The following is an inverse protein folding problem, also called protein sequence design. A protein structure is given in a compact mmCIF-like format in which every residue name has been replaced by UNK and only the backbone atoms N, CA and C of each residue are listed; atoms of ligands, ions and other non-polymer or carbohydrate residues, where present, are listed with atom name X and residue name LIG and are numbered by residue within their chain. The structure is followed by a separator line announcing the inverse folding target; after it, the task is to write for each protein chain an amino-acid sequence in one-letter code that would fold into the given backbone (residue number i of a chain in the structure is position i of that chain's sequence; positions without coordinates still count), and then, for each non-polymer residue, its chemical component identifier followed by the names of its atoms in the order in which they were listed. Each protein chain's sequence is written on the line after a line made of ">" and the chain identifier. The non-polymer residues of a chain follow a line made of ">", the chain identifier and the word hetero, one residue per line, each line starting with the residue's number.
data_IF_158016512846
#
_entry.id   IF_158016512846
#
_cell.length_a   1.000
_cell.length_b   1.000
_cell.length_c   1.000
_cell.angle_alpha   90.00
_cell.angle_beta   90.00
_cell.angle_gamma   90.00
#
_symmetry.space_group_name_H-M   'P 1'
#
loop_
_entity.id
_entity.type
_entity.pdbx_description
1 polymer ?
#
# COMPACT_ATOMS: atom_id res chain seq x y z
N UNK A 1 -63.14 6.00 3.59
CA UNK A 1 -62.97 5.23 2.50
C UNK A 1 -61.25 6.35 2.61
N UNK A 2 -60.50 5.75 2.71
CA UNK A 2 -59.06 7.09 2.32
C UNK A 2 -58.14 5.95 1.80
N UNK A 3 -57.56 6.76 0.95
CA UNK A 3 -56.67 6.13 0.18
C UNK A 3 -55.49 6.43 0.48
N UNK A 4 -54.19 5.92 0.99
CA UNK A 4 -53.18 5.89 1.38
C UNK A 4 -52.32 5.56 -0.23
N UNK A 5 -51.20 6.82 -0.73
CA UNK A 5 -50.64 6.58 -1.57
C UNK A 5 -49.33 6.59 -0.64
N UNK A 6 -49.20 4.90 -1.42
CA UNK A 6 -47.29 4.20 -1.28
C UNK A 6 -46.63 5.19 -2.15
N UNK A 7 -45.62 5.51 -1.55
CA UNK A 7 -44.59 6.07 -2.37
C UNK A 7 -43.33 5.48 -2.65
N UNK A 8 -42.93 4.73 -3.33
CA UNK A 8 -41.65 3.81 -3.03
C UNK A 8 -40.10 4.13 -2.56
N UNK A 9 -39.66 3.86 -1.79
CA UNK A 9 -38.18 4.85 -1.43
C UNK A 9 -37.24 5.14 -2.53
N UNK A 10 -37.27 4.56 -3.74
CA UNK A 10 -36.84 4.89 -4.89
C UNK A 10 -36.34 6.23 -5.51
N UNK A 11 -37.49 6.95 -4.82
CA UNK A 11 -37.69 8.37 -5.62
C UNK A 11 -36.62 9.35 -4.75
N UNK A 12 -36.49 8.92 -3.60
CA UNK A 12 -36.06 10.38 -2.52
C UNK A 12 -34.55 10.34 -2.59
N UNK A 13 -33.65 8.87 -3.12
CA UNK A 13 -32.80 8.88 -3.23
C UNK A 13 -32.05 9.73 -5.09
N UNK A 14 -33.00 9.71 -5.86
CA UNK A 14 -33.07 10.77 -6.74
C UNK A 14 -32.84 11.58 -7.36
N UNK A 15 -33.98 12.18 -6.20
CA UNK A 15 -34.62 13.92 -6.26
C UNK A 15 -33.18 14.51 -5.06
N UNK A 16 -32.74 14.16 -4.07
CA UNK A 16 -31.47 14.22 -3.41
C UNK A 16 -30.05 14.44 -4.66
N UNK A 17 -29.65 13.47 -5.04
CA UNK A 17 -28.82 13.97 -6.14
C UNK A 17 -28.90 14.89 -6.94
N UNK A 18 -30.33 15.14 -7.45
CA UNK A 18 -30.42 15.99 -8.92
C UNK A 18 -30.34 17.94 -8.19
N UNK A 19 -30.96 17.66 -6.93
CA UNK A 19 -31.00 19.02 -6.54
C UNK A 19 -29.40 19.43 -5.74
N UNK A 20 -28.40 18.57 -5.59
CA UNK A 20 -27.09 18.99 -5.68
C UNK A 20 -26.32 19.40 -6.22
N UNK A 21 -26.73 18.19 -7.66
CA UNK A 21 -26.06 18.65 -9.01
C UNK A 21 -26.68 19.97 -9.55
N UNK A 22 -27.97 20.20 -9.54
CA UNK A 22 -28.59 21.72 -9.82
C UNK A 22 -28.13 22.57 -8.92
N UNK A 23 -27.50 22.45 -7.43
CA UNK A 23 -27.12 23.89 -7.34
C UNK A 23 -25.48 24.09 -7.46
N UNK A 24 -24.74 22.98 -7.13
CA UNK A 24 -23.60 23.26 -8.02
C UNK A 24 -23.39 23.57 -9.04
N UNK A 25 -24.12 23.38 -10.54
CA UNK A 25 -24.14 23.93 -11.63
C UNK A 25 -24.91 25.34 -11.42
N UNK A 26 -25.87 25.70 -10.68
CA UNK A 26 -26.36 26.97 -10.44
C UNK A 26 -25.78 28.01 -9.75
N UNK A 27 -25.13 27.77 -8.87
CA UNK A 27 -23.84 28.22 -8.49
C UNK A 27 -22.59 28.71 -9.62
N UNK A 28 -22.21 27.79 -10.40
CA UNK A 28 -21.03 27.70 -11.27
C UNK A 28 -21.56 28.91 -12.28
N UNK A 29 -23.28 28.98 -12.75
CA UNK A 29 -23.73 29.52 -13.63
C UNK A 29 -23.84 30.83 -13.14
N UNK A 30 -24.16 31.51 -11.76
CA UNK A 30 -24.39 32.44 -11.66
C UNK A 30 -22.85 33.29 -11.68
N UNK A 31 -22.02 32.42 -11.07
CA UNK A 31 -20.72 33.23 -11.08
C UNK A 31 -20.34 33.67 -11.93
N UNK A 32 -20.91 32.99 -13.15
CA UNK A 32 -20.13 32.96 -14.96
C UNK A 32 -20.68 34.49 -15.64
N UNK A 33 -21.64 35.04 -14.83
CA UNK A 33 -22.32 36.47 -15.02
C UNK A 33 -22.22 37.76 -14.20
N UNK A 34 -21.01 37.84 -13.00
CA UNK A 34 -21.09 38.77 -12.76
C UNK A 34 -19.16 38.61 -13.18
N UNK A 35 -18.87 39.58 -13.83
CA UNK A 35 -17.73 40.35 -14.28
C UNK A 35 -16.36 40.42 -13.70
N UNK A 36 -16.26 39.32 -12.69
CA UNK A 36 -14.80 39.08 -12.12
C UNK A 36 -13.87 38.67 -12.70
N UNK A 37 -13.06 39.10 -12.34
CA UNK A 37 -11.39 39.01 -13.29
C UNK A 37 -11.31 37.25 -12.79
N UNK A 38 -11.38 36.07 -13.50
CA UNK A 38 -11.43 34.76 -13.14
C UNK A 38 -10.04 34.83 -12.95
N UNK A 39 -9.58 34.73 -11.92
CA UNK A 39 -8.68 34.62 -11.42
C UNK A 39 -8.50 32.83 -11.35
N UNK A 40 -7.37 32.68 -12.25
CA UNK A 40 -7.25 31.14 -12.22
C UNK A 40 -6.79 30.16 -11.27
N UNK A 41 -8.12 30.16 -10.73
CA UNK A 41 -8.39 28.90 -9.78
C UNK A 41 -7.08 27.79 -9.90
N UNK A 42 -6.10 27.87 -9.33
CA UNK A 42 -4.77 26.77 -9.33
C UNK A 42 -5.50 24.34 -9.23
N UNK A 43 -5.57 24.49 -10.08
CA UNK A 43 -5.43 23.03 -10.36
C UNK A 43 -4.58 22.03 -9.57
N UNK A 44 -4.67 21.57 -8.22
CA UNK A 44 -3.81 20.47 -8.05
C UNK A 44 -4.45 19.01 -8.26
N UNK A 45 -3.52 18.23 -9.10
CA UNK A 45 -3.92 16.86 -9.23
C UNK A 45 -2.84 15.89 -8.09
N UNK A 46 -3.23 15.07 -7.32
CA UNK A 46 -3.02 13.92 -6.59
C UNK A 46 -3.54 12.55 -6.98
N UNK A 47 -2.07 11.58 -7.93
CA UNK A 47 -2.29 10.54 -8.05
C UNK A 47 -1.78 9.18 -7.28
N UNK A 48 -3.15 8.77 -6.58
CA UNK A 48 -2.79 7.67 -6.19
C UNK A 48 -3.63 7.70 -4.65
N UNK A 49 -4.37 6.98 -4.07
CA UNK A 49 -4.85 7.38 -3.25
C UNK A 49 -4.16 6.23 -1.59
N UNK A 50 -3.09 5.64 -1.60
CA UNK A 50 -2.04 4.97 -1.05
C UNK A 50 -1.94 5.58 0.59
N UNK A 51 -1.16 5.44 1.41
CA UNK A 51 -0.56 6.74 2.60
C UNK A 51 -0.11 7.66 2.31
N UNK A 52 0.47 7.66 1.77
CA UNK A 52 0.86 9.65 1.59
C UNK A 52 -0.26 10.59 0.46
N UNK A 53 -1.13 9.62 -0.65
CA UNK A 53 -1.75 10.25 -1.02
C UNK A 53 -3.31 10.54 -0.31
N UNK A 54 -3.72 10.02 0.77
CA UNK A 54 -4.43 9.96 1.54
C UNK A 54 -4.33 11.45 2.16
N UNK A 55 -3.06 11.28 2.85
CA UNK A 55 -2.86 12.36 4.06
C UNK A 55 -2.53 13.59 3.01
N UNK A 56 -2.05 13.61 1.95
CA UNK A 56 -2.02 14.95 0.87
C UNK A 56 -3.52 15.51 0.96
N UNK A 57 -4.08 14.82 0.53
CA UNK A 57 -5.93 15.57 0.37
C UNK A 57 -6.40 15.75 1.64
N UNK A 58 -6.44 14.84 2.72
CA UNK A 58 -6.80 15.43 3.85
C UNK A 58 -5.99 16.66 4.65
N UNK A 59 -4.55 16.47 4.29
CA UNK A 59 -4.16 17.89 4.32
C UNK A 59 -4.63 19.06 3.70
N UNK A 60 -4.31 19.12 2.61
CA UNK A 60 -4.78 20.24 1.48
C UNK A 60 -6.51 20.43 1.83
N UNK A 61 -7.39 19.46 1.88
CA UNK A 61 -9.10 19.81 2.18
C UNK A 61 -8.93 20.96 3.90
N UNK A 62 -7.83 20.56 4.75
CA UNK A 62 -8.06 21.29 6.05
C UNK A 62 -7.19 22.28 5.79
N UNK A 63 -6.35 22.83 5.24
CA UNK A 63 -5.51 23.83 4.79
C UNK A 63 -6.05 24.66 3.83
N UNK A 64 -6.22 24.71 2.64
CA UNK A 64 -7.25 25.70 1.10
C UNK A 64 -8.26 25.92 2.12
N UNK A 65 -8.49 27.42 1.60
CA UNK A 65 -9.82 27.90 1.59
C UNK A 65 -10.47 27.83 0.47
N UNK A 66 -11.42 28.40 1.28
CA UNK A 66 -12.93 28.20 -0.34
C UNK A 66 -12.07 28.71 -1.39
N UNK A 67 -12.62 28.16 -2.89
CA UNK A 67 -12.06 28.31 -3.97
C UNK A 67 -10.75 28.71 -4.20
N UNK A 68 -9.72 28.45 -3.34
CA UNK A 68 -8.12 28.66 -3.49
C UNK A 68 -7.67 27.65 -4.64
N UNK A 69 -8.32 26.82 -4.42
CA UNK A 69 -7.41 25.90 -5.34
C UNK A 69 -8.28 24.67 -5.33
N UNK A 70 -8.53 24.02 -6.91
CA UNK A 70 -9.20 23.00 -7.32
C UNK A 70 -8.64 21.73 -7.41
N UNK A 71 -9.04 20.99 -6.17
CA UNK A 71 -8.18 19.54 -6.21
C UNK A 71 -8.96 18.32 -6.45
N UNK A 72 -8.03 17.33 -7.00
CA UNK A 72 -8.43 16.07 -7.63
C UNK A 72 -7.55 15.19 -7.38
N UNK A 73 -7.96 14.27 -6.49
CA UNK A 73 -7.88 12.87 -6.22
C UNK A 73 -7.78 11.88 -7.59
N UNK A 74 -6.84 11.50 -7.87
CA UNK A 74 -6.97 10.03 -8.81
C UNK A 74 -6.93 8.79 -8.36
N UNK A 75 -7.49 7.84 -8.62
CA UNK A 75 -7.30 6.63 -8.17
C UNK A 75 -8.05 5.73 -8.53
N UNK A 76 -7.42 4.27 -9.09
CA UNK A 76 -7.85 3.55 -10.16
C UNK A 76 -9.14 2.99 -9.39
N UNK A 77 -9.42 2.64 -7.82
CA UNK A 77 -10.42 2.26 -7.15
C UNK A 77 -10.81 3.13 -6.34
N UNK A 78 -12.19 2.75 -5.70
CA UNK A 78 -13.02 4.34 -5.00
C UNK A 78 -12.59 3.99 -3.28
N UNK A 79 -11.55 3.07 -3.10
CA UNK A 79 -10.74 2.54 -1.65
C UNK A 79 -9.14 2.53 -1.37
N UNK A 80 -9.01 2.97 -0.51
CA UNK A 80 -7.47 3.22 0.43
C UNK A 80 -7.80 1.71 0.33
N UNK A 81 -6.35 1.26 0.65
CA UNK A 81 -5.96 0.19 0.56
C UNK A 81 -4.75 0.44 2.46
N UNK A 82 -5.23 -1.00 3.18
CA UNK A 82 -4.25 -1.33 4.02
C UNK A 82 -3.23 -2.09 3.51
N UNK A 83 -1.90 -1.62 2.91
CA UNK A 83 -1.39 -2.36 1.68
C UNK A 83 -0.14 -2.93 3.22
N UNK A 84 0.04 -2.57 4.55
CA UNK A 84 0.49 -2.89 5.41
C UNK A 84 -0.11 -4.16 6.24
N UNK A 85 -1.29 -4.53 5.85
CA UNK A 85 -2.05 -5.71 6.34
C UNK A 85 -2.56 -6.64 5.20
N UNK A 86 -1.80 -6.51 3.96
CA UNK A 86 -2.37 -7.14 2.76
C UNK A 86 -1.65 -9.05 2.93
N UNK A 87 -0.76 -8.95 4.09
CA UNK A 87 -0.41 -10.44 4.28
C UNK A 87 -1.06 -11.37 4.90
N UNK A 88 -2.17 -10.99 5.48
CA UNK A 88 -3.20 -11.63 6.22
C UNK A 88 -3.84 -12.21 5.36
N UNK A 89 -4.88 -11.35 4.19
CA UNK A 89 -5.74 -11.54 3.42
C UNK A 89 -5.23 -12.95 2.71
N UNK A 90 -3.75 -12.60 1.95
CA UNK A 90 -3.33 -13.51 1.30
C UNK A 90 -2.67 -14.97 2.12
N UNK A 91 -2.43 -14.95 3.13
CA UNK A 91 -2.72 -15.89 4.09
C UNK A 91 -3.61 -16.70 4.25
N UNK A 92 -5.12 -15.77 4.30
CA UNK A 92 -6.36 -15.79 4.55
C UNK A 92 -6.48 -16.76 5.71
N UNK A 93 -5.62 -15.61 7.30
CA UNK A 93 -6.09 -15.32 8.02
C UNK A 93 -6.65 -14.01 8.56
N UNK A 94 -7.04 -13.17 7.81
CA UNK A 94 -8.58 -12.33 7.93
C UNK A 94 -9.27 -12.04 6.67
N UNK A 95 -9.97 -11.09 6.62
CA UNK A 95 -11.24 -10.68 5.47
C UNK A 95 -10.20 -9.68 4.48
N UNK A 96 -10.41 -9.69 3.37
CA UNK A 96 -10.10 -8.76 2.45
C UNK A 96 -10.48 -7.40 2.74
N UNK A 97 -11.61 -7.65 3.16
CA UNK A 97 -12.44 -6.19 3.43
C UNK A 97 -12.39 -5.17 4.52
N UNK A 98 -11.51 -6.23 5.51
CA UNK A 98 -10.70 -5.66 6.75
C UNK A 98 -9.62 -4.69 5.97
N UNK A 99 -9.10 -4.78 5.16
CA UNK A 99 -8.19 -3.84 4.70
C UNK A 99 -8.70 -3.00 3.65
N UNK A 100 -10.00 -2.84 3.15
CA UNK A 100 -10.20 -1.61 2.39
C UNK A 100 -11.34 -0.68 3.11
N UNK A 101 -10.94 0.37 2.98
CA UNK A 101 -11.82 1.95 3.48
C UNK A 101 -12.01 2.96 2.00
N UNK A 102 -13.53 2.71 1.97
CA UNK A 102 -13.95 4.00 1.08
C UNK A 102 -13.01 5.17 1.27
N UNK A 103 -13.01 5.67 0.10
CA UNK A 103 -12.29 6.73 0.03
C UNK A 103 -13.12 8.18 0.13
N UNK A 104 -14.34 7.96 0.00
CA UNK A 104 -15.65 8.83 0.32
C UNK A 104 -15.68 8.78 1.55
N UNK A 105 -15.15 8.04 2.66
CA UNK A 105 -15.43 7.77 3.77
C UNK A 105 -14.02 8.92 5.02
N UNK A 106 -13.19 8.80 3.73
CA UNK A 106 -11.83 9.84 4.43
C UNK A 106 -11.33 10.85 3.70
N UNK A 107 -12.33 11.69 3.03
CA UNK A 107 -12.13 12.64 2.41
C UNK A 107 -13.59 13.71 2.17
N UNK A 108 -13.90 15.21 2.16
CA UNK A 108 -14.66 15.86 2.15
C UNK A 108 -14.69 16.01 0.21
N UNK A 109 -16.03 15.33 0.13
CA UNK A 109 -16.37 15.39 -1.79
C UNK A 109 -16.67 16.38 -2.17
N UNK A 110 -17.18 17.69 -1.43
CA UNK A 110 -17.29 19.19 -1.41
C UNK A 110 -15.74 20.10 -1.98
N UNK A 111 -15.26 19.35 -1.39
CA UNK A 111 -13.46 19.95 -1.61
C UNK A 111 -12.80 19.44 -2.50
N UNK A 112 -12.23 18.10 -2.52
CA UNK A 112 -11.55 17.35 -3.54
C UNK A 112 -12.89 16.39 -3.96
N UNK A 113 -12.33 16.52 -5.36
CA UNK A 113 -13.41 15.77 -7.03
C UNK A 113 -12.16 14.60 -6.59
N UNK A 114 -13.01 13.57 -6.53
CA UNK A 114 -12.44 12.07 -6.83
C UNK A 114 -12.83 11.22 -7.99
N UNK A 115 -11.66 11.57 -8.78
CA UNK A 115 -11.69 10.37 -9.88
C UNK A 115 -11.35 9.08 -9.87
N UNK A 116 -12.09 8.28 -9.88
CA UNK A 116 -12.18 6.78 -10.16
C UNK A 116 -11.43 6.51 -11.62
N UNK A 117 -10.27 6.18 -11.59
CA UNK A 117 -9.79 5.98 -13.31
C UNK A 117 -8.23 5.61 -12.78
N UNK A 118 -7.74 5.05 -14.15
CA UNK A 118 -6.34 4.01 -14.43
C UNK A 118 -5.43 5.49 -15.15
N UNK A 119 -4.35 5.70 -14.13
CA UNK A 119 -3.41 6.68 -14.95
C UNK A 119 -2.77 5.83 -15.96
N UNK A 120 -2.50 6.01 -17.40
CA UNK A 120 -1.91 5.75 -18.57
C UNK A 120 -0.70 6.40 -18.83
N UNK A 121 -0.23 8.10 -18.68
CA UNK A 121 0.58 8.44 -18.78
C UNK A 121 0.23 9.72 -17.93
N UNK A 122 1.25 10.45 -17.17
CA UNK A 122 1.80 11.61 -17.00
C UNK A 122 3.38 12.17 -18.58
N UNK A 123 2.45 13.37 -18.67
CA UNK A 123 3.70 14.29 -19.51
C UNK A 123 3.72 15.70 -19.01
N UNK A 124 4.47 15.64 -18.02
CA UNK A 124 4.84 16.99 -17.49
C UNK A 124 5.34 18.02 -18.33
N UNK A 125 5.95 17.77 -19.47
CA UNK A 125 5.98 19.30 -20.30
C UNK A 125 4.97 20.01 -20.67
N UNK A 126 3.80 19.02 -20.83
CA UNK A 126 2.58 19.61 -21.42
C UNK A 126 1.27 19.59 -20.16
N UNK A 127 1.91 19.58 -18.93
CA UNK A 127 1.31 19.63 -17.62
C UNK A 127 -0.33 18.88 -17.58
N UNK A 128 -0.39 17.35 -18.03
CA UNK A 128 -1.53 17.01 -18.76
C UNK A 128 -1.17 15.44 -17.82
N UNK A 129 -2.65 14.83 -17.76
CA UNK A 129 -2.22 13.33 -16.85
C UNK A 129 -3.26 12.45 -17.90
N UNK A 130 -2.51 11.30 -18.89
CA UNK A 130 -3.74 10.76 -19.18
C UNK A 130 -4.39 9.82 -18.40
N UNK A 131 -5.71 9.34 -18.66
CA UNK A 131 -6.48 8.49 -17.75
C UNK A 131 -6.84 7.87 -19.08
N UNK A 132 -7.37 6.28 -18.41
CA UNK A 132 -8.47 5.55 -18.96
C UNK A 132 -9.11 6.13 -19.80
N UNK A 133 -10.11 7.13 -18.58
CA UNK A 133 -11.37 7.96 -19.20
C UNK A 133 -11.48 8.99 -19.84
N UNK A 134 -10.05 10.11 -20.01
CA UNK A 134 -10.03 11.27 -20.14
C UNK A 134 -8.68 11.46 -19.99
N UNK A 135 -8.29 13.29 -20.04
CA UNK A 135 -7.37 14.01 -19.70
C UNK A 135 -7.76 14.97 -18.90
N UNK A 136 -6.43 14.98 -17.82
CA UNK A 136 -6.54 15.95 -16.67
C UNK A 136 -5.44 16.89 -17.18
N UNK A 137 -5.72 18.10 -16.59
CA UNK A 137 -4.20 19.24 -16.91
C UNK A 137 -4.13 19.80 -15.43
N UNK A 138 -3.42 19.95 -15.16
CA UNK A 138 -2.72 20.89 -13.88
C UNK A 138 -1.56 21.90 -13.70
N UNK A 139 -1.67 22.57 -13.04
CA UNK A 139 -0.89 23.20 -12.57
C UNK A 139 0.09 22.91 -11.25
N UNK A 140 -0.45 22.21 -10.18
CA UNK A 140 0.46 21.06 -9.35
C UNK A 140 0.24 19.82 -9.74
N UNK A 141 1.18 19.10 -9.40
CA UNK A 141 1.41 17.90 -9.44
C UNK A 141 1.78 16.61 -8.61
N UNK A 142 1.19 15.60 -7.29
CA UNK A 142 1.41 15.41 -6.77
C UNK A 142 1.76 13.68 -6.97
N UNK A 143 2.32 13.12 -7.06
CA UNK A 143 3.07 11.54 -7.94
C UNK A 143 3.14 10.88 -6.44
N UNK A 144 1.60 9.90 -6.01
CA UNK A 144 1.72 8.87 -4.76
C UNK A 144 1.16 7.26 -5.32
N UNK A 145 1.68 7.59 -6.52
CA UNK A 145 1.41 6.35 -7.24
C UNK A 145 1.80 4.43 -6.17
N UNK A 146 2.55 4.49 -5.37
CA UNK A 146 3.27 3.62 -4.62
C UNK A 146 4.28 2.90 -5.54
N UNK A 147 4.81 1.59 -4.73
CA UNK A 147 5.67 1.20 -5.75
C UNK A 147 5.45 -0.18 -6.26
N UNK A 148 6.18 -0.85 -6.91
CA UNK A 148 5.74 -2.23 -8.09
C UNK A 148 6.76 -3.03 -7.57
N UNK A 149 6.59 -4.69 -7.45
CA UNK A 149 7.24 -5.71 -6.83
C UNK A 149 8.50 -5.17 -7.93
N UNK A 150 9.74 -5.57 -7.41
CA UNK A 150 10.97 -5.27 -7.87
C UNK A 150 11.46 -7.12 -8.39
N UNK A 151 11.58 -7.51 -9.84
CA UNK A 151 12.02 -9.37 -9.60
C UNK A 151 13.50 -8.84 -10.15
N UNK A 152 14.28 -8.03 -9.84
CA UNK A 152 16.32 -8.00 -9.92
C UNK A 152 16.41 -9.05 -10.91
N UNK A 153 15.88 -9.00 -12.44
CA UNK A 153 15.83 -9.41 -13.81
C UNK A 153 16.11 -10.99 -13.20
N UNK A 154 15.84 -11.74 -12.10
CA UNK A 154 15.82 -13.06 -12.11
C UNK A 154 14.58 -13.82 -12.90
N UNK A 155 14.76 -14.97 -13.68
CA UNK A 155 14.28 -15.60 -15.10
C UNK A 155 13.11 -15.99 -14.23
N UNK A 156 11.99 -16.21 -15.09
CA UNK A 156 10.64 -16.70 -14.98
C UNK A 156 10.13 -16.45 -13.51
N UNK A 157 10.42 -15.22 -12.68
CA UNK A 157 9.92 -14.77 -11.42
C UNK A 157 8.70 -13.63 -11.39
N UNK A 158 8.47 -13.27 -12.55
CA UNK A 158 7.92 -12.46 -12.95
C UNK A 158 6.82 -13.02 -13.74
N UNK A 159 6.64 -14.27 -14.06
CA UNK A 159 5.86 -15.08 -14.54
C UNK A 159 4.99 -16.22 -14.24
N UNK A 160 5.92 -16.76 -12.93
CA UNK A 160 5.44 -17.67 -12.08
C UNK A 160 5.66 -17.34 -10.30
N UNK A 161 6.25 -16.38 -10.06
CA UNK A 161 5.96 -15.87 -8.75
C UNK A 161 4.46 -14.72 -8.46
N UNK A 162 3.83 -15.27 -7.14
CA UNK A 162 2.97 -14.29 -7.10
C UNK A 162 3.58 -13.40 -5.94
N UNK A 163 2.53 -11.98 -5.84
CA UNK A 163 3.56 -10.95 -5.48
C UNK A 163 2.29 -10.20 -4.09
N UNK A 164 2.58 -10.27 -3.18
CA UNK A 164 1.30 -9.29 -2.18
C UNK A 164 1.69 -7.80 -2.42
N UNK A 165 0.37 -7.35 -3.25
CA UNK A 165 0.78 -6.11 -3.49
C UNK A 165 -0.75 -5.50 -3.81
N UNK A 166 -1.76 -5.95 -3.94
CA UNK A 166 -3.15 -5.45 -4.52
C UNK A 166 -3.90 -6.74 -3.90
N UNK A 167 -5.49 -5.72 -3.58
CA UNK A 167 -6.50 -6.82 -3.22
C UNK A 167 -6.92 -8.18 -4.49
N UNK A 168 -6.25 -8.21 -5.60
CA UNK A 168 -6.51 -8.87 -6.55
C UNK A 168 -4.92 -9.94 -6.22
N UNK A 169 -3.93 -9.50 -6.03
CA UNK A 169 -2.72 -10.28 -6.29
C UNK A 169 -3.06 -11.23 -4.80
N UNK A 170 -3.79 -10.89 -3.67
CA UNK A 170 -3.78 -11.58 -2.53
C UNK A 170 -5.31 -12.35 -2.42
N UNK A 171 -6.12 -11.99 -3.05
CA UNK A 171 -7.04 -12.81 -3.63
C UNK A 171 -6.98 -13.92 -3.95
N UNK A 172 -5.93 -14.09 -5.41
CA UNK A 172 -4.95 -15.00 -6.30
C UNK A 172 -4.20 -16.02 -5.36
N UNK A 173 -3.63 -15.21 -4.36
CA UNK A 173 -2.59 -16.20 -3.89
C UNK A 173 -3.39 -17.21 -2.76
N UNK A 174 -4.50 -16.40 -1.71
CA UNK A 174 -5.16 -17.13 -0.75
C UNK A 174 -6.17 -18.69 -1.31
N UNK A 175 -6.40 -18.31 -2.85
CA UNK A 175 -7.14 -18.89 -3.50
C UNK A 175 -6.43 -20.05 -4.32
N UNK A 176 -4.88 -20.04 -4.45
CA UNK A 176 -4.24 -20.86 -4.94
C UNK A 176 -3.65 -21.75 -3.87
N UNK A 177 -3.49 -21.17 -2.33
CA UNK A 177 -3.14 -21.75 -1.19
C UNK A 177 -4.46 -22.92 -1.31
N UNK A 178 -5.34 -22.49 -1.10
CA UNK A 178 -6.64 -23.39 -0.88
C UNK A 178 -6.67 -25.01 -1.85
N UNK A 179 -6.69 -23.78 -3.04
CA UNK A 179 -7.01 -25.16 -4.66
C UNK A 179 -5.60 -26.24 -4.39
N UNK A 180 -4.34 -25.53 -3.87
CA UNK A 180 -3.49 -26.96 -3.75
C UNK A 180 -3.60 -27.68 -2.57
N UNK A 181 -3.90 -27.32 -1.45
CA UNK A 181 -4.58 -28.27 -0.56
C UNK A 181 -5.74 -29.05 -1.27
N UNK A 182 -6.51 -28.72 -1.84
CA UNK A 182 -8.01 -29.54 -1.95
C UNK A 182 -7.17 -30.26 -3.36
N UNK A 183 -6.22 -29.47 -4.21
CA UNK A 183 -5.74 -30.88 -5.28
C UNK A 183 -4.80 -32.11 -4.55
N UNK A 184 -3.89 -31.56 -3.23
CA UNK A 184 -2.95 -32.57 -2.70
C UNK A 184 -3.83 -33.76 -1.62
N UNK A 185 -4.94 -33.53 -1.71
CA UNK A 185 -6.29 -34.39 -0.86
C UNK A 185 -6.25 -35.94 -2.34
N UNK A 186 -6.25 -35.26 -3.51
CA UNK A 186 -6.48 -35.72 -4.29
C UNK A 186 -5.51 -36.78 -4.89
N UNK A 187 -4.12 -36.56 -4.85
CA UNK A 187 -3.27 -36.41 -5.70
C UNK A 187 -1.95 -36.81 -4.27
N UNK A 188 -2.07 -37.35 -3.25
CA UNK A 188 -1.47 -37.24 -2.39
C UNK A 188 0.07 -37.50 -2.38
N UNK A 189 0.35 -38.21 -3.42
CA UNK A 189 2.05 -38.33 -4.34
C UNK A 189 2.39 -36.63 -4.44
N UNK A 190 1.90 -35.64 -4.85
CA UNK A 190 2.19 -34.42 -5.63
C UNK A 190 2.77 -33.36 -4.32
N UNK A 191 3.80 -33.94 -3.63
CA UNK A 191 4.16 -32.97 -2.14
C UNK A 191 4.79 -31.80 -2.47
N UNK A 192 4.91 -31.26 -4.01
CA UNK A 192 4.85 -29.83 -4.64
C UNK A 192 3.85 -29.22 -3.93
N UNK A 193 2.77 -29.94 -4.06
CA UNK A 193 1.37 -29.34 -4.03
C UNK A 193 1.29 -28.28 -2.37
N UNK A 194 2.08 -28.52 -1.27
CA UNK A 194 1.54 -28.45 -0.16
C UNK A 194 2.87 -27.81 0.39
N UNK A 195 4.42 -27.76 -0.54
CA UNK A 195 5.41 -26.85 -0.07
C UNK A 195 5.32 -25.13 -0.79
N UNK A 196 5.40 -24.42 0.47
CA UNK A 196 5.49 -23.22 0.01
C UNK A 196 6.66 -22.26 -0.22
N UNK A 197 7.14 -21.36 -0.96
CA UNK A 197 8.65 -21.06 -1.11
C UNK A 197 8.06 -19.35 -1.02
N UNK A 198 8.77 -18.35 0.01
CA UNK A 198 8.75 -17.41 0.42
C UNK A 198 9.89 -16.82 -0.14
N UNK A 199 10.19 -15.70 -1.50
CA UNK A 199 11.23 -15.19 -1.61
C UNK A 199 11.49 -13.82 -1.29
N UNK A 200 12.50 -13.61 -0.32
CA UNK A 200 12.67 -12.40 0.75
C UNK A 200 12.11 -12.74 2.35
N UNK A 201 13.11 -12.04 3.32
CA UNK A 201 12.55 -12.26 4.15
C UNK A 201 12.79 -10.73 5.12
N UNK A 202 12.40 -9.66 4.77
CA UNK A 202 11.92 -8.60 4.65
C UNK A 202 10.98 -8.24 5.47
N UNK A 203 10.27 -7.49 5.82
CA UNK A 203 8.43 -7.15 7.48
C UNK A 203 7.27 -7.91 6.02
N UNK A 204 7.73 -8.28 4.86
CA UNK A 204 5.97 -8.42 4.39
C UNK A 204 6.77 -9.82 4.27
N UNK A 205 7.73 -10.98 3.75
CA UNK A 205 8.02 -12.24 4.06
C UNK A 205 7.81 -12.93 5.02
N UNK A 206 8.30 -11.85 6.26
CA UNK A 206 7.96 -12.41 7.74
C UNK A 206 6.71 -12.48 8.26
N UNK A 207 6.12 -11.32 7.89
CA UNK A 207 4.22 -11.23 8.12
C UNK A 207 3.80 -12.36 7.48
N UNK A 208 4.05 -12.51 6.14
CA UNK A 208 3.31 -13.65 5.32
C UNK A 208 3.86 -14.93 6.02
N UNK A 209 5.21 -15.31 6.00
CA UNK A 209 5.17 -16.66 6.17
C UNK A 209 4.49 -16.70 7.87
N UNK A 210 4.93 -15.86 8.91
CA UNK A 210 3.93 -16.48 9.94
C UNK A 210 2.33 -16.52 10.31
N UNK A 211 1.23 -15.61 9.25
CA UNK A 211 0.48 -15.63 9.00
C UNK A 211 0.27 -16.94 8.42
N UNK A 212 1.29 -17.66 7.29
CA UNK A 212 0.58 -18.80 6.57
C UNK A 212 0.69 -20.41 7.66
N UNK A 213 2.17 -19.59 8.60
CA UNK A 213 2.13 -20.97 9.33
C UNK A 213 1.17 -20.63 10.48
N UNK A 214 0.64 -19.63 10.60
CA UNK A 214 -0.60 -19.76 12.07
C UNK A 214 -1.88 -20.62 10.71
N UNK A 215 -2.01 -20.34 9.68
CA UNK A 215 -3.13 -20.68 8.70
C UNK A 215 -3.07 -22.42 8.54
N UNK A 216 -1.68 -22.57 8.30
CA UNK A 216 -1.41 -24.54 8.01
C UNK A 216 -2.30 -25.34 9.07
N UNK A 217 -2.81 -25.29 10.15
CA UNK A 217 -3.03 -26.12 11.00
C UNK A 217 -4.44 -26.11 10.53
N UNK A 218 -5.22 -25.36 10.65
CA UNK A 218 -6.84 -25.48 9.83
C UNK A 218 -6.65 -25.58 8.74
N UNK A 219 -5.81 -25.61 7.59
CA UNK A 219 -6.02 -26.09 6.28
C UNK A 219 -5.77 -27.78 6.15
N UNK A 220 -4.53 -28.07 6.60
CA UNK A 220 -4.51 -29.65 7.51
C UNK A 220 -5.79 -29.88 7.21
N UNK A 221 -6.55 -29.81 8.58
CA UNK A 221 -7.98 -30.51 9.39
C UNK A 221 -8.77 -30.01 8.47
N UNK A 222 -9.16 -28.97 7.26
CA UNK A 222 -9.79 -28.69 6.35
C UNK A 222 -9.91 -29.34 5.41
N UNK A 223 -8.62 -30.28 4.93
CA UNK A 223 -8.55 -31.01 3.54
C UNK A 223 -8.08 -32.20 3.99
N UNK A 224 -7.63 -32.74 5.77
CA UNK A 224 -7.53 -33.86 5.72
C UNK A 224 -5.93 -34.02 5.09
N UNK A 225 -5.28 -33.30 5.54
CA UNK A 225 -3.39 -33.59 5.74
C UNK A 225 -2.96 -33.72 6.50
N UNK A 226 -1.55 -34.41 7.00
CA UNK A 226 -0.81 -34.05 7.83
C UNK A 226 0.04 -32.86 8.04
N UNK A 227 -0.16 -31.64 9.00
CA UNK A 227 0.46 -31.25 9.17
C UNK A 227 2.29 -31.31 8.95
N UNK A 228 2.80 -32.56 9.01
CA UNK A 228 4.25 -32.80 9.20
C UNK A 228 4.23 -32.66 7.72
N UNK A 229 3.83 -32.84 6.68
CA UNK A 229 4.16 -33.05 5.28
C UNK A 229 4.41 -31.51 4.99
N UNK A 230 3.59 -30.55 5.50
CA UNK A 230 3.71 -29.51 4.79
C UNK A 230 5.25 -28.60 5.27
N UNK A 231 5.68 -28.13 4.26
CA UNK A 231 6.83 -27.10 3.69
C UNK A 231 7.08 -25.50 3.79
N UNK A 232 7.08 -25.01 4.65
CA UNK A 232 7.35 -23.61 4.42
C UNK A 232 8.83 -22.75 4.24
N UNK A 233 9.22 -22.52 3.13
CA UNK A 233 10.87 -22.02 2.72
C UNK A 233 10.41 -20.33 2.68
N UNK A 234 11.63 -19.70 3.83
CA UNK A 234 11.50 -18.68 3.21
C UNK A 234 13.35 -18.03 2.82
N UNK A 235 13.29 -17.68 1.92
CA UNK A 235 14.48 -17.87 1.16
C UNK A 235 14.95 -16.14 1.08
N UNK A 236 16.12 -15.81 1.41
CA UNK A 236 16.69 -14.72 1.76
C UNK A 236 18.10 -14.51 0.81
N UNK A 237 18.24 -13.70 0.30
CA UNK A 237 19.99 -13.46 -0.44
C UNK A 237 20.96 -12.80 0.73
N UNK A 238 20.33 -11.87 1.57
CA UNK A 238 20.75 -11.41 2.38
C UNK A 238 21.11 -12.86 3.93
N UNK A 239 22.13 -12.08 4.40
CA UNK A 239 22.60 -13.14 5.43
C UNK A 239 21.90 -13.43 6.95
N UNK A 240 20.78 -11.79 6.62
CA UNK A 240 20.15 -11.66 7.76
C UNK A 240 18.43 -11.15 7.35
N UNK A 241 17.70 -11.77 7.93
CA UNK A 241 16.02 -11.52 7.98
C UNK A 241 15.76 -9.51 8.41
N UNK A 242 14.63 -9.15 8.34
CA UNK A 242 14.44 -7.93 8.66
C UNK A 242 15.14 -6.73 9.08
N UNK A 243 15.92 -6.40 7.70
CA UNK A 243 17.04 -5.34 7.85
C UNK A 243 16.15 -4.18 8.39
N UNK A 244 17.05 -3.90 9.42
CA UNK A 244 17.05 -2.42 10.02
C UNK A 244 16.57 -2.63 11.95
N UNK A 245 16.47 -3.85 12.24
CA UNK A 245 16.19 -4.84 13.80
C UNK A 245 17.08 -4.72 14.17
N UNK A 246 17.36 -4.81 15.40
CA UNK A 246 18.59 -5.20 16.58
C UNK A 246 18.52 -6.65 16.30
N UNK A 247 19.81 -7.53 16.27
CA UNK A 247 20.50 -8.80 16.09
C UNK A 247 19.66 -9.91 17.51
N UNK A 248 19.50 -9.27 18.64
CA UNK A 248 18.32 -10.08 19.17
C UNK A 248 16.67 -9.84 18.73
N UNK A 249 16.20 -9.07 18.26
CA UNK A 249 14.80 -9.53 17.87
C UNK A 249 14.96 -10.06 16.64
N UNK A 250 16.20 -10.11 16.01
CA UNK A 250 16.29 -10.92 14.64
C UNK A 250 16.04 -12.12 14.54
N UNK A 251 16.97 -12.61 15.64
CA UNK A 251 16.67 -13.86 15.94
C UNK A 251 15.54 -14.67 17.09
N UNK A 252 15.07 -13.46 18.02
CA UNK A 252 13.87 -13.78 18.24
C UNK A 252 12.41 -14.00 17.61
N UNK A 253 12.46 -13.43 16.64
CA UNK A 253 11.90 -13.88 15.49
C UNK A 253 11.78 -14.87 14.50
N UNK A 254 12.92 -14.98 14.15
CA UNK A 254 13.65 -16.67 13.47
C UNK A 254 13.13 -17.51 14.30
N UNK A 255 13.52 -17.72 15.62
CA UNK A 255 13.11 -19.00 16.26
C UNK A 255 11.69 -19.24 16.69
N UNK A 256 11.46 -18.01 16.96
CA UNK A 256 9.41 -17.91 16.97
C UNK A 256 9.06 -18.60 15.51
N UNK A 257 9.43 -18.40 14.25
CA UNK A 257 9.08 -18.72 13.27
C UNK A 257 9.44 -20.40 12.46
N UNK A 258 10.40 -20.81 13.56
CA UNK A 258 11.11 -22.19 13.42
C UNK A 258 10.03 -22.83 14.36
N UNK A 259 9.94 -22.37 15.18
CA UNK A 259 9.17 -23.24 16.14
C UNK A 259 7.47 -23.37 15.34
N UNK A 260 6.94 -22.67 14.42
CA UNK A 260 5.75 -22.52 13.90
C UNK A 260 5.75 -23.41 12.42
N UNK A 261 6.78 -23.90 12.17
CA UNK A 261 7.65 -25.22 10.84
C UNK A 261 8.20 -24.10 10.05
N UNK A 262 8.74 -22.92 10.17
CA UNK A 262 9.24 -22.51 8.69
C UNK A 262 10.88 -22.62 8.77
N UNK A 263 11.20 -23.20 7.59
CA UNK A 263 12.51 -23.61 7.11
C UNK A 263 13.03 -22.24 6.82
N UNK A 264 14.47 -21.50 7.02
CA UNK A 264 14.96 -20.64 6.45
C UNK A 264 15.66 -21.00 5.86
N UNK A 265 16.28 -20.31 4.32
CA UNK A 265 17.37 -20.15 3.85
C UNK A 265 17.98 -19.13 3.67
N UNK A 266 18.91 -18.45 4.51
CA UNK A 266 19.48 -17.46 4.57
C UNK A 266 20.56 -17.20 3.96
N UNK A 267 21.10 -15.91 3.39
CA UNK A 267 22.44 -15.85 2.26
C UNK A 267 22.50 -16.49 0.58
N UNK A 268 20.91 -16.70 0.59
CA UNK A 268 21.13 -17.83 -0.56
C UNK A 268 20.14 -16.90 -1.52
N UNK A 269 20.38 -16.69 -2.53
CA UNK A 269 19.62 -15.84 -3.74
C UNK A 269 18.98 -17.04 -4.58
N UNK A 270 17.12 -17.13 -4.74
CA UNK A 270 17.00 -17.56 -5.82
C UNK A 270 17.46 -16.82 -7.63
N UNK A 271 17.61 -18.03 -8.44
CA UNK A 271 18.31 -17.71 -9.22
C UNK A 271 17.58 -17.90 -10.58
N UNK A 272 16.29 -19.20 -10.33
CA UNK A 272 15.23 -19.14 -11.73
C UNK A 272 13.85 -19.45 -10.96
N UNK A 273 13.10 -19.00 -11.41
CA UNK A 273 11.86 -19.21 -10.75
C UNK A 273 11.01 -20.44 -12.28
N UNK A 274 10.36 -21.27 -11.97
CA UNK A 274 9.60 -22.21 -12.70
C UNK A 274 8.20 -22.54 -12.18
N UNK A 275 7.90 -23.27 -13.60
CA UNK A 275 6.40 -23.75 -13.18
C UNK A 275 6.72 -24.59 -12.17
N UNK A 276 7.68 -25.76 -11.77
CA UNK A 276 7.69 -26.53 -10.77
C UNK A 276 7.88 -26.03 -9.67
N UNK A 277 8.38 -24.77 -9.56
CA UNK A 277 9.93 -24.10 -8.51
C UNK A 277 10.42 -23.10 -8.22
N UNK A 278 11.50 -23.53 -7.31
CA UNK A 278 12.69 -22.39 -7.56
C UNK A 278 14.15 -23.42 -7.78
N UNK A 279 14.95 -22.58 -8.58
CA UNK A 279 16.34 -22.79 -8.65
C UNK A 279 17.28 -21.86 -7.72
N UNK A 280 17.97 -22.55 -6.59
CA UNK A 280 18.83 -21.56 -5.56
C UNK A 280 20.49 -21.53 -6.25
N UNK A 281 21.04 -20.17 -6.20
CA UNK A 281 22.40 -20.16 -6.39
C UNK A 281 23.18 -21.24 -5.65
N UNK A 282 22.77 -22.10 -5.22
CA UNK A 282 23.53 -23.50 -4.30
C UNK A 282 23.67 -24.38 -5.40
N UNK A 283 22.71 -24.25 -6.16
CA UNK A 283 22.09 -25.51 -7.43
C UNK A 283 21.19 -26.12 -6.78
N UNK A 284 20.79 -25.69 -5.31
CA UNK A 284 19.42 -26.65 -5.19
C UNK A 284 18.00 -26.52 -5.87
N UNK A 285 17.41 -27.29 -5.88
CA UNK A 285 16.21 -27.12 -6.50
C UNK A 285 14.69 -27.34 -5.16
N UNK A 286 13.98 -26.51 -5.19
CA UNK A 286 12.65 -26.36 -4.44
C UNK A 286 11.70 -26.81 -5.15
N UNK A 287 10.91 -28.05 -5.08
CA UNK A 287 9.51 -27.68 -5.85
C UNK A 287 8.85 -27.55 -4.63
N UNK A 288 7.76 -26.42 -5.29
CA UNK A 288 6.80 -26.16 -5.08
C UNK A 288 5.90 -25.24 -6.14
N UNK A 289 4.52 -25.78 -5.98
CA UNK A 289 3.44 -24.70 -6.83
C UNK A 289 3.17 -23.89 -6.19
N UNK A 290 3.06 -23.70 -5.20
CA UNK A 290 3.72 -22.09 -4.23
C UNK A 290 4.53 -21.13 -4.14
N UNK A 291 5.09 -20.48 -5.28
CA UNK A 291 6.01 -19.08 -4.80
C UNK A 291 5.47 -17.88 -4.53
N UNK A 292 5.62 -17.31 -3.74
CA UNK A 292 5.28 -16.21 -3.08
C UNK A 292 6.40 -14.90 -3.20
N UNK A 293 6.75 -13.91 -3.92
CA UNK A 293 7.87 -13.03 -4.38
C UNK A 293 7.10 -11.83 -2.96
N UNK A 294 8.11 -11.54 -2.33
CA UNK A 294 8.44 -10.15 -1.38
C UNK A 294 9.73 -9.93 -1.12
N UNK A 295 10.68 -9.73 -2.29
CA UNK A 295 12.18 -9.63 -2.05
C UNK A 295 12.53 -8.25 -2.39
N UNK A 296 11.97 -7.40 -3.10
CA UNK A 296 11.74 -6.22 -3.40
C UNK A 296 10.69 -5.19 -3.72
N UNK A 297 10.91 -3.90 -3.65
CA UNK A 297 9.97 -2.64 -4.23
C UNK A 297 10.87 -2.07 -4.90
N UNK A 298 10.38 -1.56 -6.69
CA UNK A 298 10.69 -0.55 -7.33
C UNK A 298 9.50 0.47 -6.93
N UNK A 299 10.36 1.81 -7.57
CA UNK A 299 8.82 2.69 -7.87
C UNK A 299 7.98 2.08 -9.03
N UNK A 300 6.94 3.27 -9.36
CA UNK A 300 6.06 3.12 -10.38
C UNK A 300 6.86 3.01 -12.08
N UNK A 301 6.77 1.96 -12.81
CA UNK A 301 7.02 2.39 -14.16
C UNK A 301 6.50 3.44 -14.49
N UNK A 302 5.38 3.83 -14.60
CA UNK A 302 4.76 5.55 -14.84
C UNK A 302 5.73 6.62 -14.84
N UNK A 303 6.53 6.45 -13.72
CA UNK A 303 7.28 7.43 -13.29
C UNK A 303 8.70 7.28 -14.59
N UNK A 304 9.17 6.37 -15.06
CA UNK A 304 10.17 5.95 -15.59
C UNK A 304 9.61 6.65 -17.19
N UNK A 305 8.68 5.86 -17.60
CA UNK A 305 7.84 6.46 -18.55
C UNK A 305 7.33 7.66 -18.89
N UNK A 306 7.11 8.61 -17.56
CA UNK A 306 7.12 10.11 -17.75
C UNK A 306 8.28 10.85 -18.15
N UNK A 307 9.46 9.91 -18.29
CA UNK A 307 10.84 10.53 -18.39
C UNK A 307 11.79 11.07 -17.35
N UNK A 308 11.39 10.91 -16.24
CA UNK A 308 12.29 11.37 -14.74
C UNK A 308 13.30 10.34 -15.17
N UNK A 309 14.06 11.14 -14.33
CA UNK A 309 15.31 10.37 -14.02
C UNK A 309 15.40 9.52 -12.85
N UNK A 310 15.74 8.43 -12.85
CA UNK A 310 15.37 7.17 -11.52
C UNK A 310 16.21 6.30 -11.25
N UNK A 311 16.17 5.98 -9.95
CA UNK A 311 17.08 4.59 -9.47
C UNK A 311 15.87 4.00 -8.93
N UNK A 312 15.78 2.38 -9.89
CA UNK A 312 15.01 1.85 -9.17
C UNK A 312 13.26 2.46 -9.32
N UNK A 313 13.09 3.24 -10.96
CA UNK A 313 11.51 3.13 -11.09
C UNK A 313 11.65 5.16 -9.93
N UNK A 314 13.00 5.36 -8.63
CA UNK A 314 12.58 6.04 -7.47
C UNK A 314 13.09 6.96 -8.28
N UNK A 315 12.54 8.60 -8.29
CA UNK A 315 13.16 9.83 -8.24
C UNK A 315 13.82 10.28 -7.11
N UNK A 316 14.88 10.74 -6.92
CA UNK A 316 15.72 11.57 -6.11
C UNK A 316 15.03 12.92 -6.30
N UNK A 317 14.33 13.35 -4.79
CA UNK A 317 13.40 14.29 -5.19
C UNK A 317 14.37 15.59 -4.16
N UNK A 318 13.92 16.59 -4.12
CA UNK A 318 14.99 17.79 -3.57
C UNK A 318 14.01 17.58 -1.99
N UNK A 319 14.86 18.42 -1.32
CA UNK A 319 14.44 18.64 0.44
C UNK A 319 12.91 19.17 0.75
N UNK A 320 12.76 19.38 -0.64
CA UNK A 320 10.98 20.20 -0.42
C UNK A 320 9.82 19.28 -1.48
N UNK A 321 10.66 17.84 -1.49
CA UNK A 321 9.87 16.65 -2.45
C UNK A 321 9.72 17.06 -3.90
N UNK A 322 9.97 17.79 -4.25
CA UNK A 322 10.08 18.24 -5.65
C UNK A 322 10.80 17.50 -6.12
N UNK A 323 10.44 16.75 -8.03
CA UNK A 323 11.18 16.53 -8.63
C UNK A 323 12.18 17.50 -9.42
N UNK A 324 13.37 17.44 -9.66
CA UNK A 324 14.55 18.55 -9.87
C UNK A 324 14.04 18.51 -11.40
N UNK A 325 14.35 19.88 -11.70
CA UNK A 325 13.57 21.02 -12.87
C UNK A 325 12.46 20.73 -13.15
N UNK A 326 11.45 20.48 -11.80
CA UNK A 326 10.02 20.79 -11.79
C UNK A 326 9.33 21.63 -10.50
N UNK A 327 9.44 23.13 -10.63
CA UNK A 327 9.20 23.36 -9.22
C UNK A 327 7.45 22.74 -8.80
N UNK A 328 6.58 22.21 -9.75
CA UNK A 328 5.52 22.38 -9.72
C UNK A 328 4.85 20.62 -9.50
N UNK A 329 6.19 20.00 -9.84
CA UNK A 329 5.77 18.43 -9.58
C UNK A 329 6.13 17.80 -8.17
N UNK A 330 5.41 16.89 -7.37
CA UNK A 330 6.34 16.52 -6.14
C UNK A 330 5.97 14.87 -6.49
N UNK A 331 7.01 14.57 -5.85
CA UNK A 331 6.77 12.73 -5.91
C UNK A 331 6.97 12.19 -3.93
N UNK A 332 5.79 11.37 -3.79
CA UNK A 332 6.06 10.96 -2.07
C UNK A 332 5.76 9.92 -2.24
N UNK A 333 5.67 8.87 -1.03
CA UNK A 333 6.07 7.33 -0.81
C UNK A 333 6.93 6.97 -1.48
N UNK A 334 6.92 5.17 -2.01
CA UNK A 334 7.76 4.12 -2.30
C UNK A 334 8.41 5.14 -4.14
N UNK A 335 7.62 6.05 -4.52
CA UNK A 335 8.50 6.50 -5.92
C UNK A 335 9.29 7.61 -5.48
N UNK A 336 9.40 8.33 -4.34
CA UNK A 336 10.55 9.24 -3.84
C UNK A 336 12.13 8.41 -3.19
N UNK A 337 12.84 8.76 -3.99
CA UNK A 337 14.18 8.73 -2.84
C UNK A 337 14.64 9.34 -2.72
N UNK A 338 14.62 9.34 -1.03
CA UNK A 338 15.53 10.03 0.10
C UNK A 338 16.53 9.70 0.56
N UNK A 339 17.43 10.67 0.76
CA UNK A 339 18.58 10.04 1.73
C UNK A 339 18.82 10.89 3.46
N UNK A 340 19.05 9.81 4.34
CA UNK A 340 19.25 10.14 5.44
C UNK A 340 20.20 10.78 5.39
N UNK A 341 21.30 11.31 6.78
CA UNK A 341 22.12 12.55 6.80
C UNK A 341 23.31 11.67 6.51
N UNK A 342 23.09 10.28 6.71
CA UNK A 342 24.35 9.58 6.25
C UNK A 342 24.78 8.68 4.89
N UNK A 343 23.85 9.63 4.16
CA UNK A 343 23.77 8.95 2.72
C UNK A 343 23.16 7.94 2.38
N UNK A 344 22.16 7.37 3.49
CA UNK A 344 21.66 6.09 2.89
C UNK A 344 20.44 6.42 2.23
N UNK A 345 19.91 5.95 1.23
CA UNK A 345 18.45 6.08 1.08
C UNK A 345 17.73 5.37 2.00
N UNK A 346 16.41 6.26 2.18
CA UNK A 346 15.21 5.41 3.28
C UNK A 346 13.94 4.75 2.84
N UNK A 347 14.13 3.55 3.68
CA UNK A 347 13.58 2.56 3.10
C UNK A 347 12.10 2.94 2.56
N UNK A 348 10.97 2.37 1.61
CA UNK A 348 9.59 2.94 1.22
C UNK A 348 9.06 2.31 2.25
N UNK A 349 8.45 3.08 3.06
CA UNK A 349 7.15 2.29 4.51
C UNK A 349 6.66 3.57 3.92
N UNK A 350 5.13 3.28 4.73
CA UNK A 350 3.68 4.02 4.89
C UNK A 350 4.11 4.95 6.12
N UNK A 351 5.01 4.49 6.99
CA UNK A 351 5.48 6.13 8.19
C UNK A 351 6.25 7.09 6.86
N UNK A 352 6.84 6.67 6.18
CA UNK A 352 7.47 8.06 5.51
C UNK A 352 6.67 8.42 4.27
N UNK A 353 6.00 8.06 3.74
CA UNK A 353 4.72 7.96 2.97
C UNK A 353 3.90 9.14 3.59
N UNK A 354 3.27 8.69 4.70
CA UNK A 354 2.56 9.74 5.61
C UNK A 354 2.85 10.94 5.78
N UNK A 355 4.21 10.73 6.06
CA UNK A 355 5.09 12.30 6.60
C UNK A 355 5.63 13.14 5.74
N UNK A 356 5.78 12.75 4.39
CA UNK A 356 5.75 13.37 2.80
C UNK A 356 4.51 13.58 2.61
N UNK A 357 3.56 13.00 2.56
CA UNK A 357 2.46 13.59 2.19
C UNK A 357 1.65 14.64 2.68
N UNK A 358 1.92 15.15 4.34
CA UNK A 358 1.42 16.01 5.17
C UNK A 358 2.53 16.81 4.69
N UNK A 359 3.70 16.92 4.73
CA UNK A 359 5.08 17.99 3.91
C UNK A 359 4.48 18.31 2.64
N UNK A 360 4.12 17.33 1.82
CA UNK A 360 3.84 17.66 0.85
C UNK A 360 2.92 18.76 0.48
N UNK A 361 1.33 18.30 0.69
CA UNK A 361 0.09 19.11 0.66
C UNK A 361 0.76 20.38 1.60
N UNK A 362 1.50 20.71 2.78
CA UNK A 362 2.10 21.95 2.61
C UNK A 362 3.09 22.95 2.20
N UNK A 363 3.70 22.19 1.23
CA UNK A 363 4.49 22.78 0.44
C UNK A 363 3.63 23.41 -0.75
N UNK A 364 2.98 22.96 -1.27
CA UNK A 364 1.57 23.10 -2.27
C UNK A 364 1.10 24.19 -1.77
N UNK A 365 0.58 24.06 -0.87
CA UNK A 365 -0.40 24.92 -0.28
C UNK A 365 0.70 26.53 -0.02
N UNK A 366 1.91 26.24 0.33
CA UNK A 366 2.88 27.68 0.73
C UNK A 366 3.19 28.10 -1.16
N UNK A 367 3.00 27.47 -2.28
CA UNK A 367 3.60 27.52 -3.32
C UNK A 367 2.74 28.53 -4.03
N UNK A 368 1.29 27.84 -3.57
CA UNK A 368 0.05 29.08 -4.03
C UNK A 368 0.00 30.20 -3.50
N UNK A 369 0.60 30.06 -2.01
CA UNK A 369 0.76 31.04 -1.56
C UNK A 369 2.11 31.86 -1.43
N UNK A 370 2.56 31.45 -2.32
CA UNK A 370 4.27 32.32 -2.08
C UNK A 370 4.56 32.55 -1.01
N UNK A 371 4.64 31.58 -0.50
CA UNK A 371 5.45 31.49 1.11
C UNK A 371 6.51 30.60 0.98
N UNK A 372 7.44 30.70 1.71
CA UNK A 372 8.51 29.52 1.82
C UNK A 372 8.29 28.37 2.17
N UNK A 373 8.91 27.54 1.15
CA UNK A 373 8.57 25.92 1.87
C UNK A 373 9.47 25.21 2.59
N UNK A 374 8.90 23.76 3.00
CA UNK A 374 9.57 23.65 4.10
C UNK A 374 10.10 22.15 3.87
N UNK A 375 11.26 22.19 4.31
CA UNK A 375 12.39 21.16 4.22
C UNK A 375 11.66 19.67 4.72
N UNK A 376 11.72 18.51 4.24
CA UNK A 376 11.38 17.30 5.04
C UNK A 376 12.07 16.83 6.01
N UNK A 377 11.45 16.64 6.47
CA UNK A 377 12.67 15.42 8.00
C UNK A 377 11.49 14.68 8.55
N UNK A 378 12.21 13.61 8.14
CA UNK A 378 11.75 12.01 8.53
C UNK A 378 11.93 12.06 10.43
N UNK A 379 10.85 11.81 10.63
CA UNK A 379 10.62 11.38 12.36
C UNK A 379 10.62 10.37 12.79
N UNK A 380 11.23 9.40 12.83
CA UNK A 380 11.55 7.70 12.83
C UNK A 380 10.27 7.32 14.68
N UNK A 381 9.04 7.01 13.98
CA UNK A 381 8.22 7.01 15.62
C UNK A 381 8.61 5.39 16.13
N UNK A 382 9.38 4.55 15.57
CA UNK A 382 9.68 3.26 16.37
C UNK A 382 9.36 2.41 15.02
N UNK A 383 9.81 1.28 14.85
CA UNK A 383 9.55 0.10 14.25
C UNK A 383 8.60 -1.02 14.53
N UNK A 384 7.44 -1.95 13.91
CA UNK A 384 7.01 -3.03 14.64
C UNK A 384 6.94 -4.03 13.39
N UNK A 385 6.98 -4.97 13.82
CA UNK A 385 6.73 -6.28 12.92
C UNK A 385 5.87 -7.14 13.59
N UNK A 386 4.56 -7.88 12.94
CA UNK A 386 3.98 -9.06 13.58
C UNK A 386 4.46 -10.29 12.98
N UNK A 387 4.41 -11.08 14.51
CA UNK A 387 5.25 -12.86 13.97
C UNK A 387 3.78 -13.87 13.94
N UNK A 388 2.76 -12.78 13.24
CA UNK A 388 1.56 -13.94 13.77
C UNK A 388 0.91 -13.75 15.20
N UNK A 389 -0.10 -15.00 15.68
CA UNK A 389 -1.17 -14.66 16.80
C UNK A 389 -0.30 -14.32 17.56
N UNK A 390 -0.48 -13.36 18.50
CA UNK A 390 -0.01 -12.94 19.81
C UNK A 390 1.65 -12.59 19.52
N UNK A 391 2.10 -12.74 18.80
CA UNK A 391 3.56 -12.94 18.21
C UNK A 391 4.50 -11.27 17.82
N UNK A 392 5.07 -10.74 18.04
CA UNK A 392 5.66 -9.32 17.42
C UNK A 392 6.88 -9.55 17.83
N UNK A 393 8.20 -8.41 17.30
CA UNK A 393 8.79 -7.69 17.83
C UNK A 393 8.73 -6.19 17.34
N UNK A 394 9.59 -5.28 18.11
CA UNK A 394 9.20 -3.65 18.04
C UNK A 394 10.53 -2.81 18.49
N UNK A 395 10.84 -2.09 17.70
CA UNK A 395 12.13 -0.70 18.44
C UNK A 395 11.01 0.48 18.38
N UNK A 396 10.76 0.87 19.68
CA UNK A 396 10.71 2.16 19.73
C UNK A 396 11.64 3.00 20.65
N UNK A 397 12.30 4.25 20.07
CA UNK A 397 13.18 4.77 20.60
C UNK A 397 14.35 4.09 20.77
N UNK A 398 15.27 3.64 22.13
CA UNK A 398 16.53 2.31 22.30
C UNK A 398 15.06 1.31 22.57
N UNK A 399 14.03 1.13 23.50
CA UNK A 399 13.41 0.26 23.81
C UNK A 399 13.26 -1.40 22.68
N UNK A 400 13.53 -2.03 23.03
CA UNK A 400 13.53 -3.19 22.09
C UNK A 400 12.49 -3.82 22.56
N UNK A 401 11.18 -4.42 22.15
CA UNK A 401 10.38 -5.35 22.39
C UNK A 401 9.98 -6.88 21.66
N UNK A 402 9.48 -7.83 22.72
CA UNK A 402 9.36 -9.01 21.94
C UNK A 402 8.26 -9.46 22.40
N UNK A 403 7.44 -10.88 21.45
CA UNK A 403 5.69 -11.69 22.33
C UNK A 403 4.75 -10.34 22.00
N UNK A 404 4.01 -11.36 22.88
CA UNK A 404 2.80 -10.48 23.40
C UNK A 404 2.43 -8.87 23.28
N UNK A 405 3.68 -8.36 23.91
CA UNK A 405 3.40 -6.90 24.13
C UNK A 405 3.66 -6.15 23.07
N UNK A 406 4.60 -6.77 21.95
CA UNK A 406 5.68 -6.50 20.61
C UNK A 406 3.79 -6.48 19.46
N UNK A 407 2.95 -7.79 20.40
CA UNK A 407 2.13 -8.10 18.99
C UNK A 407 0.92 -6.58 19.72
N UNK A 408 0.91 -6.13 20.62
CA UNK A 408 -0.40 -5.32 21.83
C UNK A 408 -0.04 -3.91 20.51
N UNK A 409 1.34 -3.65 20.81
CA UNK A 409 1.77 -2.23 20.11
C UNK A 409 1.70 -1.90 18.21
N UNK A 410 1.30 -3.35 17.46
CA UNK A 410 0.96 -3.31 16.58
C UNK A 410 -0.05 -3.03 16.17
N UNK A 411 -0.86 -3.50 17.06
CA UNK A 411 -2.52 -3.27 16.89
C UNK A 411 -2.52 -1.34 17.59
N UNK A 412 -2.00 -0.99 18.39
CA UNK A 412 -2.07 0.45 18.73
C UNK A 412 -1.75 1.32 17.41
N UNK A 413 -0.49 1.02 16.60
CA UNK A 413 0.15 1.71 15.65
C UNK A 413 -1.24 1.18 14.46
N UNK A 414 -1.65 0.64 14.35
CA UNK A 414 -2.84 0.32 13.05
C UNK A 414 -3.83 1.16 13.49
N UNK A 415 -4.39 0.84 14.91
CA UNK A 415 -5.68 1.43 15.37
C UNK A 415 -5.39 3.59 15.46
N UNK A 416 -3.69 3.77 15.97
CA UNK A 416 -3.73 4.91 15.46
C UNK A 416 -3.82 5.53 14.03
N UNK A 417 -3.49 4.82 13.22
CA UNK A 417 -3.47 4.98 11.80
C UNK A 417 -5.19 5.38 11.32
N UNK A 418 -5.92 4.42 11.43
CA UNK A 418 -7.20 4.61 11.61
C UNK A 418 -7.57 5.55 12.11
N UNK A 419 -7.45 6.04 12.82
CA UNK A 419 -7.78 7.34 14.40
C UNK A 419 -7.36 8.58 13.12
N UNK A 420 -6.02 8.53 12.20
CA UNK A 420 -5.83 9.50 12.14
C UNK A 420 -6.55 10.02 10.76
N UNK A 421 -6.99 8.99 9.79
CA UNK A 421 -7.51 9.31 8.54
C UNK A 421 -9.08 8.98 8.18
N UNK A 422 -9.76 8.66 9.92
CA UNK A 422 -11.28 8.29 9.91
C UNK A 422 -11.39 8.76 11.27
N UNK A 423 -11.08 9.09 12.34
CA UNK A 423 -11.30 9.25 13.62
C UNK A 423 -12.10 8.32 14.39
N UNK A 424 -12.45 8.08 15.50
CA UNK A 424 -13.20 7.45 16.13
C UNK A 424 -14.12 6.33 15.83
N UNK A 425 -14.87 7.04 14.95
CA UNK A 425 -15.59 6.50 14.01
C UNK A 425 -15.32 5.07 13.18
N UNK A 426 -13.83 5.40 12.43
CA UNK A 426 -13.16 4.37 11.61
C UNK A 426 -12.30 3.15 12.24
N UNK A 427 -12.11 3.53 13.75
CA UNK A 427 -11.73 2.63 14.63
C UNK A 427 -12.54 2.14 15.59
N UNK A 428 -13.69 2.24 15.15
CA UNK A 428 -14.56 1.10 16.17
C UNK A 428 -15.26 0.50 14.82
N UNK A 429 -15.24 1.00 13.33
CA UNK A 429 -15.80 -0.06 12.41
C UNK A 429 -14.26 -1.21 12.04
N UNK A 430 -13.24 -0.63 12.13
CA UNK A 430 -12.04 -1.20 11.13
C UNK A 430 -11.05 -1.41 12.37
N UNK A 431 -11.04 -1.22 13.50
CA UNK A 431 -10.33 -1.33 14.63
C UNK A 431 -10.34 -2.98 15.03
N UNK A 432 -9.22 -3.51 15.13
CA UNK A 432 -8.75 -4.72 15.76
C UNK A 432 -8.71 -4.49 17.43
N UNK A 433 -9.84 -4.52 18.24
CA UNK A 433 -9.67 -4.74 19.48
C UNK A 433 -9.09 -5.71 20.17
N UNK A 434 -8.43 -6.01 21.19
CA UNK A 434 -7.79 -7.22 22.24
C UNK A 434 -8.48 -8.22 21.87
#
# INVERSE_FOLDING_TARGET
>A
MGYGVNIPFIDVFIFTNIREIGYKLYIKRNLEGVGMIMSNIPKIVILGAGYGGILTAQRLQKELKYNEADVTLVNRHEYHYLTTHLHMPAAGTDSIENTRISISNLIDEFKIDLVKSSVQEIRPQERKIILEDGTLSYDYLIIALGGEPESFGIPGLAEHAMSIRSINSVRLIRKHIEYQFAQYKNERNAQERINFVVGGAGFSGIEFVAELADRIPRLCKEYDVDPNLVNIYNIEAAPTALPGFAPELVEYAMEVLIRKGVTFKMGVAIKECTTEGVLLATGEEIKAATVVWTGGIRGNRMIEAAGFETMRGRVKVDDQLHVPGHDNVFIIGDNALIFNPEGRPYPPTAQIAMQQGVCCAQNVVASIRNQQLRKFEYSNKGTVASLGKGEGIAVVGKKLMKGWSAAQLKKVVDMKYLYTIGGITLVLKKGRFL
#
